data_IF_459783742055
#
_entry.id   IF_459783742055
#
_cell.length_a   1.000
_cell.length_b   1.000
_cell.length_c   1.000
_cell.angle_alpha   90.00
_cell.angle_beta   90.00
_cell.angle_gamma   90.00
#
_symmetry.space_group_name_H-M   'P 1'
#
loop_
_entity.id
_entity.type
_entity.pdbx_description
1 polymer ?
#
# COMPACT_ATOMS: atom_id res chain seq x y z
N UNK A 1 -17.32 -9.32 -1.46
CA UNK A 1 -16.29 -9.70 -2.15
C UNK A 1 -15.28 -9.32 -0.89
N UNK A 2 -14.66 -10.32 -0.07
CA UNK A 2 -13.70 -10.20 0.90
C UNK A 2 -12.32 -9.86 0.58
N UNK A 3 -12.03 -8.45 0.14
CA UNK A 3 -10.97 -8.08 0.28
C UNK A 3 -10.08 -8.11 1.49
N UNK A 4 -9.57 -9.27 2.15
CA UNK A 4 -8.42 -9.70 2.88
C UNK A 4 -7.63 -8.34 3.14
N UNK A 5 -7.74 -7.36 4.32
CA UNK A 5 -6.31 -6.33 4.56
C UNK A 5 -4.95 -6.80 4.28
N UNK A 6 -4.79 -7.86 4.37
CA UNK A 6 -3.78 -8.39 4.42
C UNK A 6 -3.18 -8.44 2.78
N UNK A 7 -3.74 -8.33 1.69
CA UNK A 7 -3.58 -8.61 0.35
C UNK A 7 -3.25 -6.99 0.06
N UNK A 8 -4.19 -5.94 1.07
CA UNK A 8 -4.23 -4.01 0.21
C UNK A 8 -2.43 -4.60 0.75
N UNK A 9 -2.21 -4.87 2.40
CA UNK A 9 -1.05 -4.33 2.93
C UNK A 9 0.24 -5.03 2.37
N UNK A 10 0.39 -6.09 1.61
CA UNK A 10 1.23 -6.74 0.83
C UNK A 10 1.20 -5.85 -0.63
N UNK A 11 0.14 -5.70 -1.00
CA UNK A 11 -0.10 -5.01 -2.44
C UNK A 11 0.86 -3.82 -2.23
N UNK A 12 0.18 -2.79 -1.42
CA UNK A 12 0.99 -1.32 -0.99
C UNK A 12 2.10 -1.26 -0.81
N UNK A 13 2.76 -2.63 0.01
CA UNK A 13 4.13 -2.16 0.47
C UNK A 13 5.05 -2.93 -0.70
N UNK A 14 4.95 -3.70 -1.68
CA UNK A 14 5.55 -4.12 -2.53
C UNK A 14 5.63 -3.34 -3.59
N UNK A 15 4.38 -2.60 -3.99
CA UNK A 15 4.35 -1.52 -4.90
C UNK A 15 5.34 -0.70 -4.58
N UNK A 16 5.26 0.33 -3.24
CA UNK A 16 5.62 1.22 -2.80
C UNK A 16 7.20 1.02 -2.98
N UNK A 17 7.73 0.16 -2.83
CA UNK A 17 9.18 -0.81 -2.54
C UNK A 17 9.62 -1.05 -4.32
N UNK A 18 9.28 -1.20 -4.81
CA UNK A 18 9.50 -1.51 -6.34
C UNK A 18 9.32 0.14 -6.78
N UNK A 19 8.59 0.67 -6.80
CA UNK A 19 8.33 2.25 -7.10
C UNK A 19 9.66 2.91 -6.95
N UNK A 20 9.80 2.94 -5.49
CA UNK A 20 10.86 3.35 -5.25
C UNK A 20 12.24 3.36 -5.54
N UNK A 21 12.65 1.97 -5.37
CA UNK A 21 13.90 1.58 -5.72
C UNK A 21 13.85 1.66 -7.55
N UNK A 22 12.67 1.69 -8.30
CA UNK A 22 12.66 2.05 -9.51
C UNK A 22 13.20 3.39 -9.93
N UNK A 23 12.57 4.32 -8.87
CA UNK A 23 13.09 5.65 -9.01
C UNK A 23 14.24 6.41 -8.61
N UNK A 24 14.71 6.00 -7.64
CA UNK A 24 16.08 5.91 -7.07
C UNK A 24 17.38 5.43 -8.36
N UNK A 25 16.70 3.97 -9.03
CA UNK A 25 17.58 3.97 -10.29
C UNK A 25 17.38 5.09 -11.33
N UNK A 26 16.42 5.60 -11.78
CA UNK A 26 16.31 6.82 -12.53
C UNK A 26 16.84 7.62 -12.03
N UNK A 27 17.60 8.28 -11.05
CA UNK A 27 17.66 9.65 -10.23
C UNK A 27 19.39 9.25 -10.22
N UNK A 28 19.43 7.91 -10.69
CA UNK A 28 21.31 7.56 -10.23
C UNK A 28 21.78 8.20 -8.59
N UNK A 29 20.41 8.00 -7.82
CA UNK A 29 21.18 8.20 -5.76
C UNK A 29 21.51 6.17 -5.70
N UNK A 30 22.66 6.65 -4.87
CA UNK A 30 22.99 5.46 -4.47
C UNK A 30 21.88 5.33 -3.43
N UNK A 31 22.10 3.22 -3.60
CA UNK A 31 20.90 3.22 -2.29
C UNK A 31 21.30 2.71 -0.86
N UNK A 32 22.01 4.05 -0.42
CA UNK A 32 22.84 4.36 0.85
C UNK A 32 22.16 3.86 2.36
N UNK A 33 20.67 3.92 1.76
CA UNK A 33 19.46 3.29 2.68
C UNK A 33 17.94 2.72 2.30
N UNK A 34 18.81 1.55 2.23
CA UNK A 34 17.70 0.93 2.31
C UNK A 34 16.98 -0.21 3.15
N UNK A 35 17.68 -0.01 4.38
CA UNK A 35 16.61 -0.05 5.66
C UNK A 35 15.58 1.06 5.92
N UNK A 36 15.77 2.52 5.26
CA UNK A 36 14.52 3.72 5.32
C UNK A 36 13.52 2.97 4.20
N UNK A 37 14.02 2.28 3.01
CA UNK A 37 13.09 2.01 2.20
C UNK A 37 12.31 0.36 2.61
N UNK A 38 13.05 -0.41 3.15
CA UNK A 38 11.81 -1.37 3.77
C UNK A 38 11.01 -0.43 4.80
N UNK A 39 11.28 0.11 5.78
CA UNK A 39 10.25 0.87 6.62
C UNK A 39 9.18 1.73 6.15
N UNK A 40 9.85 2.59 5.38
CA UNK A 40 9.02 3.47 4.34
C UNK A 40 7.95 2.70 3.61
N UNK A 41 8.21 1.23 2.89
CA UNK A 41 7.44 -0.07 2.67
C UNK A 41 5.84 0.07 3.37
N UNK A 42 6.86 -0.86 4.52
CA UNK A 42 5.93 -1.33 5.49
C UNK A 42 4.95 0.06 6.50
N UNK A 43 5.34 1.25 6.00
CA UNK A 43 4.15 2.14 6.48
C UNK A 43 3.31 2.22 5.22
N UNK A 44 3.78 2.04 3.95
CA UNK A 44 3.17 2.22 2.78
C UNK A 44 2.00 1.60 3.05
N UNK A 45 2.54 0.20 3.55
CA UNK A 45 1.66 -1.34 2.86
C UNK A 45 0.16 -1.11 3.86
N UNK A 46 0.39 -0.37 5.32
CA UNK A 46 -0.04 -0.46 6.01
C UNK A 46 -1.03 0.52 6.04
N UNK A 47 -0.94 2.06 5.45
CA UNK A 47 -1.93 3.03 5.08
C UNK A 47 -2.61 2.34 3.74
N UNK A 48 -2.01 1.64 3.05
CA UNK A 48 -2.83 1.29 1.60
C UNK A 48 -3.62 0.14 2.02
N UNK A 49 -3.42 -0.26 2.75
CA UNK A 49 -3.95 -1.58 3.75
C UNK A 49 -5.76 -1.52 4.23
N UNK A 50 -5.28 0.12 4.80
CA UNK A 50 -6.23 0.58 5.49
C UNK A 50 -7.05 1.27 5.22
N UNK A 51 -6.81 2.29 3.72
CA UNK A 51 -7.48 3.07 2.92
C UNK A 51 -8.32 1.94 2.21
N UNK A 52 -7.87 1.22 1.46
CA UNK A 52 -8.70 -0.29 0.80
C UNK A 52 -9.63 -0.69 1.48
N UNK A 53 -9.88 -1.25 3.14
CA UNK A 53 -10.67 -1.60 3.82
C UNK A 53 -11.46 -0.61 3.99
N UNK A 54 -11.40 0.85 4.61
CA UNK A 54 -12.00 1.96 4.72
C UNK A 54 -12.85 2.03 3.60
N UNK A 55 -12.41 2.43 1.97
CA UNK A 55 -12.78 2.40 1.05
C UNK A 55 -14.15 1.00 0.92
N UNK A 56 -13.48 -0.22 0.99
CA UNK A 56 -14.54 -1.10 0.57
C UNK A 56 -15.35 -1.31 1.70
N UNK A 57 -15.71 -0.62 2.90
CA UNK A 57 -16.35 -0.96 4.25
C UNK A 57 -17.35 0.33 4.06
N UNK A 58 -17.07 1.33 3.55
CA UNK A 58 -17.99 2.41 2.78
C UNK A 58 -18.68 2.42 1.81
N UNK A 59 -17.89 1.61 0.49
CA UNK A 59 -18.89 1.07 -0.32
C UNK A 59 -19.40 -0.14 0.09
N UNK A 60 -19.60 -1.06 1.54
CA UNK A 60 -20.53 -1.40 1.48
C UNK A 60 -21.66 -1.69 2.26
N UNK A 61 -21.47 -0.28 2.98
CA UNK A 61 -22.37 0.05 3.99
C UNK A 61 -23.07 1.07 3.01
N UNK A 62 -22.97 1.80 2.42
CA UNK A 62 -24.14 2.20 1.32
C UNK A 62 -24.55 1.27 0.30
N UNK A 63 -24.26 0.17 -0.30
CA UNK A 63 -24.78 -0.93 -0.60
C UNK A 63 -26.10 -1.58 -0.03
N UNK A 64 -25.69 -1.59 1.41
CA UNK A 64 -26.60 -2.51 2.71
C UNK A 64 -27.49 -0.83 2.94
N UNK A 65 -27.28 0.04 3.47
CA UNK A 65 -28.35 1.45 3.52
C UNK A 65 -29.24 1.92 2.60
N UNK A 66 -28.84 1.42 1.20
CA UNK A 66 -30.01 1.37 -0.12
C UNK A 66 -31.16 0.07 0.28
N UNK A 67 -30.98 -0.92 0.51
CA UNK A 67 -31.62 -1.90 0.45
C UNK A 67 -32.98 -1.85 1.64
#
# INVERSE_FOLDING_TARGET
MEIYPFYGILFGGTGFLLGKVGLDFFLDKAFEKISEYIMTSIIFGILFGTGTWLYTENRYKKYTANK
#
